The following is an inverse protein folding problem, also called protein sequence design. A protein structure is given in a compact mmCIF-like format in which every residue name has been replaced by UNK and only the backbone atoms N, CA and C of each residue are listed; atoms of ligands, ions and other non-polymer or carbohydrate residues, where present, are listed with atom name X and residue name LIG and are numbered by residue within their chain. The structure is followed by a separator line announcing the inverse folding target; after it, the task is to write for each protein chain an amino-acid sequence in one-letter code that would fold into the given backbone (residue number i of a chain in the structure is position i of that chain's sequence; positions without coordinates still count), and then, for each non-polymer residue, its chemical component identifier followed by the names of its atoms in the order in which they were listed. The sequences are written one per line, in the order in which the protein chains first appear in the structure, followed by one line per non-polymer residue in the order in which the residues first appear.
data_IF_665828520970
#
_entry.id   IF_665828520970
#
_cell.length_a   1.000
_cell.length_b   1.000
_cell.length_c   1.000
_cell.angle_alpha   90.00
_cell.angle_beta   90.00
_cell.angle_gamma   90.00
#
_symmetry.space_group_name_H-M   'P 1'
#
loop_
_entity.id
_entity.type
_entity.pdbx_description
1 polymer ?
#
# COMPACT_ATOMS: atom_id res chain seq x y z
N UNK A 1 43.11 3.79 -19.36
CA UNK A 1 42.04 2.67 -20.28
C UNK A 1 41.55 1.88 -18.87
N UNK A 2 40.61 1.93 -17.64
CA UNK A 2 40.15 1.32 -17.11
C UNK A 2 38.64 1.36 -17.06
N UNK A 3 38.06 1.18 -17.94
CA UNK A 3 36.40 0.99 -17.70
C UNK A 3 35.83 -0.75 -18.27
N UNK A 4 36.42 -1.87 -17.77
CA UNK A 4 36.07 -2.85 -18.22
C UNK A 4 36.02 -4.03 -17.20
N UNK A 5 35.47 -3.66 -15.59
CA UNK A 5 35.35 -4.71 -14.55
C UNK A 5 33.60 -4.78 -13.90
N UNK A 6 32.72 -4.09 -14.36
CA UNK A 6 31.57 -3.68 -14.08
C UNK A 6 30.44 -4.13 -14.56
N UNK A 7 30.57 -4.88 -16.13
CA UNK A 7 29.90 -4.97 -16.77
C UNK A 7 29.41 -6.42 -16.75
N UNK A 8 30.42 -7.73 -16.11
CA UNK A 8 30.43 -8.80 -15.74
C UNK A 8 29.65 -9.46 -14.83
N UNK A 9 29.45 -8.58 -14.12
CA UNK A 9 28.77 -9.34 -12.72
C UNK A 9 27.11 -9.19 -12.98
N UNK A 10 26.27 -8.91 -13.61
CA UNK A 10 24.87 -9.36 -14.19
C UNK A 10 24.39 -10.84 -14.75
N UNK A 11 25.15 -11.45 -15.51
CA UNK A 11 24.71 -11.97 -16.34
C UNK A 11 23.97 -13.69 -16.01
N UNK A 12 24.56 -13.81 -14.76
CA UNK A 12 24.42 -15.02 -14.11
C UNK A 12 22.83 -15.42 -13.21
N UNK A 13 22.39 -14.69 -12.90
CA UNK A 13 21.34 -14.67 -11.88
C UNK A 13 19.77 -15.01 -12.17
N UNK A 14 19.12 -16.08 -11.83
CA UNK A 14 17.90 -16.89 -12.24
C UNK A 14 17.39 -15.65 -12.31
N UNK A 15 15.69 -15.70 -13.06
CA UNK A 15 14.63 -14.92 -13.33
C UNK A 15 14.19 -14.68 -11.59
N UNK A 16 14.04 -15.43 -10.92
CA UNK A 16 13.60 -15.41 -9.63
C UNK A 16 14.23 -13.90 -9.04
N UNK A 17 15.53 -14.48 -8.73
CA UNK A 17 16.67 -13.57 -7.89
C UNK A 17 16.41 -12.49 -8.45
N UNK A 18 16.57 -12.25 -9.92
CA UNK A 18 16.28 -10.65 -10.68
C UNK A 18 14.90 -9.95 -10.09
N UNK A 19 14.02 -10.37 -10.28
CA UNK A 19 12.62 -9.91 -9.44
C UNK A 19 12.60 -9.71 -7.86
N UNK A 20 13.38 -10.29 -6.85
CA UNK A 20 13.40 -10.28 -5.68
C UNK A 20 14.59 -8.58 -6.00
N UNK A 21 15.33 -8.93 -6.48
CA UNK A 21 16.41 -7.76 -6.29
C UNK A 21 15.52 -6.38 -6.95
N UNK A 22 15.09 -6.38 -7.81
CA UNK A 22 14.09 -5.41 -8.56
C UNK A 22 13.01 -4.70 -7.26
N UNK A 23 12.35 -5.37 -6.68
CA UNK A 23 11.39 -5.78 -5.40
C UNK A 23 12.21 -4.53 -4.63
N UNK A 24 13.19 -5.65 -3.80
CA UNK A 24 13.82 -4.78 -2.94
C UNK A 24 14.85 -3.21 -2.82
N UNK A 25 14.65 -2.92 -4.72
CA UNK A 25 15.11 -1.41 -4.79
C UNK A 25 14.27 -0.81 -4.56
N UNK A 26 13.11 -1.17 -4.91
CA UNK A 26 11.56 -0.22 -5.02
C UNK A 26 11.55 -0.07 -3.34
N UNK A 27 11.50 -0.70 -2.83
CA UNK A 27 11.18 -1.08 -1.35
C UNK A 27 11.93 -0.31 -0.62
N UNK A 28 13.04 -0.27 -0.78
CA UNK A 28 13.97 1.02 -0.24
C UNK A 28 14.21 2.63 -0.29
N UNK A 29 12.70 2.88 -1.20
CA UNK A 29 12.83 4.32 -1.95
C UNK A 29 11.64 5.01 -1.40
N UNK A 30 10.99 3.83 -0.25
CA UNK A 30 9.41 4.02 -0.23
C UNK A 30 9.65 5.02 1.20
N UNK A 31 8.67 5.85 1.44
CA UNK A 31 8.85 7.23 2.48
C UNK A 31 7.28 7.14 2.86
N UNK A 32 6.65 6.44 2.06
CA UNK A 32 5.04 6.54 2.81
C UNK A 32 4.44 4.76 2.31
N UNK A 33 3.76 3.86 3.28
CA UNK A 33 2.84 3.38 2.42
C UNK A 33 1.51 3.07 2.84
N UNK A 34 0.56 3.70 1.45
CA UNK A 34 -1.15 3.65 1.02
C UNK A 34 -1.10 1.97 1.03
N UNK A 35 -2.33 2.07 1.75
CA UNK A 35 -2.99 0.63 1.93
C UNK A 35 -4.63 0.97 1.39
N UNK A 36 -5.35 -0.21 0.65
CA UNK A 36 -7.02 -0.33 0.42
C UNK A 36 -6.94 -0.68 1.98
N UNK A 37 -8.60 -1.04 1.87
CA UNK A 37 -8.72 -2.11 3.18
C UNK A 37 -9.32 -3.36 2.78
N UNK A 38 -10.44 -3.32 1.96
CA UNK A 38 -11.15 -4.06 1.49
C UNK A 38 -10.56 -4.69 0.36
N UNK A 39 -10.71 -5.99 1.20
CA UNK A 39 -9.38 -6.93 0.11
C UNK A 39 -7.87 -6.70 0.64
N UNK A 40 -7.57 -6.26 0.92
CA UNK A 40 -6.40 -5.33 1.81
C UNK A 40 -6.00 -5.86 2.78
N UNK A 41 -6.93 -4.91 3.88
CA UNK A 41 -6.82 -5.14 5.73
C UNK A 41 -7.70 -6.24 6.17
N UNK A 42 -8.69 -6.30 5.13
CA UNK A 42 -9.75 -7.17 5.51
C UNK A 42 -9.56 -8.42 4.39
N UNK A 43 -10.57 -9.61 4.67
CA UNK A 43 -10.71 -10.72 3.35
C UNK A 43 -11.94 -10.33 2.62
N UNK A 44 -12.16 -8.66 2.16
CA UNK A 44 -13.00 -8.41 1.53
C UNK A 44 -14.61 -8.52 2.00
N UNK A 45 -15.01 -9.31 3.39
CA UNK A 45 -16.37 -9.53 3.51
C UNK A 45 -16.73 -8.20 4.23
N UNK A 46 -18.17 -7.95 4.12
CA UNK A 46 -18.80 -7.47 4.57
C UNK A 46 -20.06 -7.90 5.44
N UNK A 47 -19.78 -7.48 6.97
CA UNK A 47 -21.17 -8.30 7.58
C UNK A 47 -21.85 -6.88 7.43
N UNK A 48 -23.42 -7.20 7.23
CA UNK A 48 -24.37 -5.85 7.34
C UNK A 48 -25.57 -6.92 8.56
N UNK A 49 -25.82 -5.73 9.50
CA UNK A 49 -27.00 -6.39 10.14
C UNK A 49 -28.21 -5.60 9.68
N UNK A 50 -29.72 -5.98 10.35
CA UNK A 50 -30.80 -5.30 9.48
C UNK A 50 -30.73 -4.10 10.21
N UNK A 51 -30.10 -3.78 11.20
CA UNK A 51 -30.02 -2.10 11.68
C UNK A 51 -29.14 -1.33 10.93
N UNK A 52 -28.72 -1.57 9.80
CA UNK A 52 -27.68 -0.84 8.72
C UNK A 52 -26.41 -0.94 9.26
N UNK A 53 -25.75 -1.52 10.47
CA UNK A 53 -24.33 -1.39 11.21
C UNK A 53 -23.79 -2.73 10.63
N UNK A 54 -22.63 -1.89 10.12
CA UNK A 54 -21.42 -3.29 9.68
C UNK A 54 -20.05 -3.59 10.24
N UNK A 55 -19.75 -4.76 10.40
CA UNK A 55 -18.35 -5.07 10.82
C UNK A 55 -17.85 -5.74 9.62
N UNK A 56 -16.13 -5.33 10.14
CA UNK A 56 -14.86 -6.07 9.40
C UNK A 56 -14.09 -6.75 9.88
N UNK A 57 -13.23 -7.84 9.28
CA UNK A 57 -12.59 -8.57 10.37
C UNK A 57 -11.20 -7.53 9.73
N UNK A 58 -10.20 -7.68 10.17
CA UNK A 58 -9.15 -7.07 10.20
C UNK A 58 -7.86 -8.11 10.94
N UNK A 59 -6.58 -8.26 10.44
CA UNK A 59 -5.49 -9.24 11.12
C UNK A 59 -4.89 -8.60 11.80
N UNK A 60 -4.74 -9.15 12.71
CA UNK A 60 -3.90 -8.68 14.19
C UNK A 60 -2.06 -8.33 13.66
N UNK A 61 -1.87 -9.47 13.26
CA UNK A 61 -0.42 -9.58 12.21
C UNK A 61 -0.57 -8.49 11.56
N UNK A 62 -0.94 -7.73 10.69
CA UNK A 62 -1.20 -6.32 9.66
C UNK A 62 -0.61 -5.40 11.07
N UNK A 63 -1.68 -5.45 11.84
CA UNK A 63 -1.57 -4.43 13.12
C UNK A 63 -0.33 -3.93 13.48
N UNK A 64 0.44 -5.67 13.82
CA UNK A 64 1.91 -5.28 14.79
C UNK A 64 2.78 -4.64 13.15
N UNK A 65 2.86 -5.42 12.12
CA UNK A 65 3.66 -4.72 10.65
C UNK A 65 3.83 -3.41 10.94
N UNK A 66 1.74 -2.58 10.51
CA UNK A 66 1.89 -1.39 10.44
C UNK A 66 2.40 -0.69 12.00
N UNK A 67 2.51 -0.90 13.14
CA UNK A 67 3.14 -0.54 14.25
C UNK A 67 4.79 -0.39 14.45
N UNK A 68 5.38 -1.65 13.63
CA UNK A 68 6.71 -1.98 13.06
C UNK A 68 7.16 -0.73 12.27
N UNK A 69 6.58 -0.37 11.19
CA UNK A 69 6.71 0.38 9.85
C UNK A 69 6.83 2.22 10.79
N UNK A 70 5.92 1.95 12.00
CA UNK A 70 5.93 3.30 12.03
C UNK A 70 6.95 3.51 13.01
N UNK A 71 7.05 2.60 14.02
CA UNK A 71 8.40 2.91 15.02
C UNK A 71 9.95 2.92 14.02
N UNK A 72 10.20 2.14 12.56
CA UNK A 72 10.78 2.39 11.58
C UNK A 72 11.25 3.70 11.19
N UNK A 73 9.64 4.20 11.69
CA UNK A 73 9.78 6.16 10.52
C UNK A 73 8.99 6.23 9.10
N UNK A 74 8.25 4.83 9.09
CA UNK A 74 7.74 4.61 7.88
C UNK A 74 5.82 5.18 7.92
N UNK A 75 5.62 5.92 7.73
CA UNK A 75 3.98 6.52 7.88
C UNK A 75 3.28 5.69 6.74
N UNK A 76 1.96 5.83 7.50
CA UNK A 76 0.98 4.81 6.62
C UNK A 76 -0.23 5.35 5.57
N UNK A 77 -0.57 5.08 5.29
CA UNK A 77 -2.37 6.13 5.27
C UNK A 77 -3.40 4.74 3.83
N UNK A 78 -4.41 5.34 4.51
CA UNK A 78 -5.67 4.18 3.89
C UNK A 78 -5.97 5.35 2.65
N UNK A 79 -6.78 4.80 1.51
CA UNK A 79 -7.42 5.14 0.50
C UNK A 79 -8.84 4.08 0.41
N UNK A 80 -9.47 4.15 0.82
CA UNK A 80 -10.88 3.01 0.73
C UNK A 80 -11.66 3.41 -0.21
N UNK A 81 -12.25 2.79 -1.04
CA UNK A 81 -13.55 3.40 -2.17
C UNK A 81 -14.78 3.27 -1.29
N UNK A 82 -14.82 2.51 -0.16
CA UNK A 82 -16.00 2.86 0.58
C UNK A 82 -15.90 3.54 2.20
N UNK A 83 -16.64 3.91 2.55
CA UNK A 83 -16.53 4.75 4.09
C UNK A 83 -17.46 3.67 5.05
N UNK A 84 -16.72 3.74 6.23
CA UNK A 84 -17.29 3.19 7.02
C UNK A 84 -16.88 4.06 8.78
N UNK A 85 -17.42 3.91 10.01
CA UNK A 85 -17.02 3.85 11.15
C UNK A 85 -15.65 2.88 11.72
N UNK A 86 -15.88 1.53 11.25
CA UNK A 86 -14.97 0.72 11.78
C UNK A 86 -13.84 1.24 11.08
N UNK A 87 -13.49 1.65 9.65
CA UNK A 87 -12.12 1.47 9.29
C UNK A 87 -11.70 2.89 10.17
N UNK A 88 -12.43 4.64 10.70
CA UNK A 88 -12.27 5.40 11.14
C UNK A 88 -11.26 4.65 12.69
N UNK A 89 -12.27 4.08 13.14
CA UNK A 89 -11.75 3.42 14.49
C UNK A 89 -10.05 2.19 14.66
N UNK A 90 -10.41 1.82 13.61
CA UNK A 90 -9.15 0.77 13.22
C UNK A 90 -7.90 1.59 12.89
N UNK A 91 -8.29 2.65 12.16
CA UNK A 91 -6.94 3.62 11.59
C UNK A 91 -6.44 4.42 13.06
N UNK A 92 -7.16 4.59 13.62
CA UNK A 92 -6.75 5.81 14.90
C UNK A 92 -5.99 4.58 15.93
N UNK A 93 -6.54 3.25 16.47
CA UNK A 93 -5.92 2.17 17.19
C UNK A 93 -4.77 2.20 16.40
N UNK A 94 -4.07 2.13 15.55
CA UNK A 94 -3.16 1.63 14.32
C UNK A 94 -1.95 2.97 14.51
N UNK A 95 -2.79 4.21 14.51
CA UNK A 95 -2.23 5.50 14.40
C UNK A 95 -1.57 5.74 12.96
N UNK A 96 -2.45 5.35 12.07
CA UNK A 96 -3.01 5.79 10.37
C UNK A 96 -3.39 7.63 10.10
N UNK A 97 -2.62 7.66 10.49
CA UNK A 97 -3.27 9.44 10.42
C UNK A 97 -3.59 10.12 9.19
N UNK A 98 -3.11 9.47 8.11
CA UNK A 98 -3.94 10.05 7.04
C UNK A 98 -4.58 8.77 6.03
N UNK A 99 -6.17 8.81 5.99
CA UNK A 99 -7.75 7.88 5.72
C UNK A 99 -8.47 8.73 4.59
N UNK A 100 -8.43 8.29 3.33
CA UNK A 100 -9.39 8.90 3.05
C UNK A 100 -10.50 8.16 2.69
N UNK A 101 -11.68 8.05 2.68
CA UNK A 101 -12.98 7.47 2.64
C UNK A 101 -13.83 7.62 1.24
N UNK A 102 -14.97 7.05 1.18
CA UNK A 102 -15.46 7.45 -0.65
C UNK A 102 -14.66 7.97 -1.43
N UNK A 103 -13.55 7.15 -1.80
CA UNK A 103 -12.35 7.53 -2.41
C UNK A 103 -13.00 6.34 -3.96
N UNK A 104 -13.90 6.73 -4.63
CA UNK A 104 -14.03 5.78 -6.17
C UNK A 104 -12.93 6.84 -6.78
N UNK A 105 -12.22 7.88 -7.03
CA UNK A 105 -11.36 8.33 -7.79
C UNK A 105 -10.04 8.40 -6.82
N UNK A 106 -9.67 6.92 -6.59
CA UNK A 106 -8.28 6.81 -5.71
C UNK A 106 -6.91 8.08 -5.93
N UNK A 107 -6.82 8.47 -7.72
CA UNK A 107 -6.25 9.52 -7.96
C UNK A 107 -6.36 10.56 -7.68
N UNK A 108 -7.52 11.33 -7.32
CA UNK A 108 -7.61 12.71 -6.57
C UNK A 108 -7.42 12.87 -5.08
N UNK A 109 -7.75 11.27 -4.61
CA UNK A 109 -7.28 11.16 -2.78
C UNK A 109 -5.49 10.97 -2.76
N UNK A 110 -4.64 10.35 -4.00
CA UNK A 110 -3.71 9.97 -3.79
C UNK A 110 -2.99 11.30 -3.80
N UNK A 111 -3.19 12.00 -5.15
CA UNK A 111 -2.58 13.39 -5.04
C UNK A 111 -2.48 14.88 -4.54
N UNK A 112 -4.24 14.30 -3.61
CA UNK A 112 -4.28 15.25 -2.06
C UNK A 112 -2.76 14.52 -1.25
N UNK A 113 -2.95 13.62 -1.26
CA UNK A 113 -1.04 13.24 -0.08
C UNK A 113 -0.23 13.64 -0.56
N UNK A 114 0.33 13.40 -1.82
CA UNK A 114 1.29 13.89 -2.59
C UNK A 114 1.51 15.68 -2.01
N UNK A 115 0.24 16.44 -2.83
CA UNK A 115 0.60 17.44 -2.11
C UNK A 115 0.75 17.66 -0.39
N UNK A 116 0.04 17.52 -0.05
CA UNK A 116 0.57 17.30 2.00
C UNK A 116 1.88 17.04 2.53
N UNK A 117 2.12 15.86 2.08
CA UNK A 117 3.58 15.42 1.88
C UNK A 117 4.74 15.79 1.01
N UNK A 118 4.29 16.44 0.40
CA UNK A 118 5.71 17.07 -0.46
C UNK A 118 6.39 15.51 -1.06
N UNK A 119 5.61 14.48 -1.40
CA UNK A 119 6.24 12.94 -1.94
C UNK A 119 6.26 13.03 -3.24
N UNK A 120 7.39 12.62 -4.25
CA UNK A 120 7.18 12.41 -5.40
C UNK A 120 6.69 10.72 -5.76
N UNK A 121 5.72 10.21 -6.99
CA UNK A 121 5.26 9.08 -7.12
C UNK A 121 6.36 8.00 -6.75
N UNK A 122 7.86 7.69 -7.22
CA UNK A 122 8.70 6.97 -6.81
C UNK A 122 8.76 6.74 -5.14
N UNK A 123 8.53 7.41 -4.52
CA UNK A 123 8.41 7.76 -2.87
C UNK A 123 7.54 6.82 -2.31
N UNK A 124 6.03 6.36 -2.93
CA UNK A 124 5.29 5.65 -2.39
C UNK A 124 4.95 4.16 -3.17
N UNK A 125 4.64 3.27 -1.93
CA UNK A 125 4.05 1.97 -1.91
C UNK A 125 2.60 2.35 -1.90
N UNK A 126 2.03 1.35 -2.88
CA UNK A 126 0.45 1.25 -2.84
C UNK A 126 0.09 -0.43 -2.87
N UNK A 127 -0.88 -0.65 -1.90
CA UNK A 127 -1.24 -2.15 -1.93
C UNK A 127 -2.36 -2.20 -2.36
N UNK A 128 -3.14 -2.81 -3.19
CA UNK A 128 -4.27 -3.39 -3.41
C UNK A 128 -4.74 -4.21 -4.06
N UNK A 129 -6.40 -4.97 -4.79
CA UNK A 129 -6.99 -5.81 -4.95
C UNK A 129 -7.35 -5.89 -5.95
N UNK A 130 -8.38 -4.75 -6.39
CA UNK A 130 -9.09 -5.16 -7.55
C UNK A 130 -8.89 -4.04 -8.57
N UNK A 131 -9.60 -3.87 -9.89
CA UNK A 131 -9.13 -2.99 -11.20
C UNK A 131 -9.50 -1.35 -10.71
N UNK A 132 -10.31 -1.01 -9.52
CA UNK A 132 -10.50 0.64 -9.33
C UNK A 132 -8.91 0.97 -8.70
N UNK A 133 -8.11 -0.08 -8.21
CA UNK A 133 -7.11 0.43 -7.91
C UNK A 133 -5.53 0.40 -8.86
N UNK A 134 -6.09 -0.27 -10.08
CA UNK A 134 -4.91 0.01 -11.30
C UNK A 134 -4.66 1.46 -11.76
N UNK A 135 -5.06 2.39 -12.05
CA UNK A 135 -4.46 4.02 -11.88
C UNK A 135 -3.56 4.35 -11.11
N UNK A 136 -4.19 4.01 -9.59
CA UNK A 136 -2.96 4.03 -8.75
C UNK A 136 -1.85 3.12 -8.90
N UNK A 137 -2.28 1.75 -8.46
CA UNK A 137 -0.63 0.93 -9.33
C UNK A 137 0.14 1.34 -10.03
N UNK A 138 -0.40 1.67 -11.22
CA UNK A 138 0.54 2.01 -12.59
C UNK A 138 1.61 3.95 -11.61
N UNK A 139 1.03 4.28 -10.70
CA UNK A 139 1.56 5.18 -11.02
C UNK A 139 3.09 5.41 -10.12
N UNK A 140 2.87 4.65 -8.85
CA UNK A 140 3.28 4.33 -7.35
C UNK A 140 4.47 4.11 -8.01
N UNK A 141 6.16 4.37 -6.80
CA UNK A 141 7.04 3.67 -6.95
C UNK A 141 7.15 2.36 -6.75
N UNK A 142 6.31 1.83 -6.17
CA UNK A 142 6.39 0.43 -5.74
C UNK A 142 4.84 -0.07 -5.77
N UNK A 143 4.11 -0.62 -6.63
CA UNK A 143 2.97 -1.56 -6.72
C UNK A 143 3.39 -3.01 -5.87
N UNK A 144 2.03 -3.04 -5.26
CA UNK A 144 1.61 -4.49 -5.17
C UNK A 144 0.13 -4.96 -4.73
N UNK A 145 -0.21 -6.13 -5.34
CA UNK A 145 -1.06 -7.06 -5.16
C UNK A 145 -1.13 -8.14 -4.23
N UNK A 146 -2.60 -7.85 -4.11
CA UNK A 146 -2.56 -9.38 -2.92
C UNK A 146 -2.53 -10.11 -3.52
N UNK A 147 -2.13 -11.66 -3.01
CA UNK A 147 -2.20 -12.81 -3.32
C UNK A 147 -3.72 -13.40 -4.45
N UNK A 148 -4.54 -12.65 -4.18
CA UNK A 148 -5.95 -13.10 -4.40
C UNK A 148 -6.24 -11.65 -4.88
N UNK A 149 -5.82 -11.25 -5.61
CA UNK A 149 -6.25 -9.86 -6.17
C UNK A 149 -6.52 -10.59 -8.02
N UNK A 150 -7.50 -9.39 -8.22
CA UNK A 150 -8.84 -9.63 -9.32
C UNK A 150 -7.93 -8.86 -10.57
#
# INVERSE_FOLDING_TARGET
MKKSSKLKAQSSKSSGSRRLYACVNKAKKVKLLIMDVDGVLTDGRIILDDRGRELKFFDVKDGHGIALAHRAGLPTAIISGRNSKVVNLRAKELGIKIVYQNSLDKLKSYQSILKKTGLKDGEVAFIGDDLIDIPLLKKVGFSIAVADAL
#
